data_IF_496716757012
#
_entry.id   IF_496716757012
#
_cell.length_a   1.000
_cell.length_b   1.000
_cell.length_c   1.000
_cell.angle_alpha   90.00
_cell.angle_beta   90.00
_cell.angle_gamma   90.00
#
_symmetry.space_group_name_H-M   'P 1'
#
loop_
_entity.id
_entity.type
_entity.pdbx_description
1 polymer ?
#
# COMPACT_ATOMS: atom_id res chain seq x y z
N UNK A 1 -5.82 47.83 -35.07
CA UNK A 1 -6.34 46.78 -34.36
C UNK A 1 -6.28 45.55 -34.88
N UNK A 2 -5.60 44.28 -34.81
CA UNK A 2 -5.33 43.40 -35.91
C UNK A 2 -6.74 42.26 -35.48
N UNK A 3 -7.03 41.63 -35.72
CA UNK A 3 -8.03 40.24 -34.84
C UNK A 3 -7.79 39.12 -36.05
N UNK A 4 -6.78 38.88 -35.34
CA UNK A 4 -6.46 37.34 -34.77
C UNK A 4 -7.51 36.17 -35.24
N UNK A 5 -7.79 35.96 -36.34
CA UNK A 5 -8.61 34.63 -36.34
C UNK A 5 -8.28 33.50 -36.55
N UNK A 6 -8.43 32.69 -35.34
CA UNK A 6 -8.53 31.23 -35.02
C UNK A 6 -8.62 30.21 -36.41
N UNK A 7 -7.85 29.63 -36.76
CA UNK A 7 -8.48 28.90 -37.96
C UNK A 7 -9.26 27.43 -37.59
N UNK A 8 -10.67 27.34 -37.72
CA UNK A 8 -11.58 26.78 -37.81
C UNK A 8 -10.92 24.93 -37.09
N UNK A 9 -9.61 24.77 -38.36
CA UNK A 9 -8.94 23.67 -38.11
C UNK A 9 -7.89 23.36 -36.88
N UNK A 10 -7.91 24.62 -36.68
CA UNK A 10 -7.00 24.19 -35.13
C UNK A 10 -7.70 23.88 -34.00
N UNK A 11 -9.30 24.08 -34.11
CA UNK A 11 -10.45 23.84 -32.88
C UNK A 11 -10.61 22.52 -32.82
N UNK A 12 -10.64 21.97 -34.47
CA UNK A 12 -10.50 20.30 -34.49
C UNK A 12 -9.79 19.29 -33.99
N UNK A 13 -8.78 20.12 -33.79
CA UNK A 13 -6.81 19.29 -34.03
C UNK A 13 -7.20 19.46 -31.84
N UNK A 14 -7.51 20.14 -31.40
CA UNK A 14 -7.84 20.37 -30.04
C UNK A 14 -8.90 19.18 -29.30
N UNK A 15 -9.95 18.98 -30.25
CA UNK A 15 -10.55 18.16 -29.33
C UNK A 15 -10.22 16.83 -29.82
N UNK A 16 -9.33 16.10 -30.29
CA UNK A 16 -9.00 14.98 -30.65
C UNK A 16 -7.99 14.59 -29.88
N UNK A 17 -7.10 15.41 -28.98
CA UNK A 17 -6.25 15.37 -28.26
C UNK A 17 -7.04 14.91 -26.83
N UNK A 18 -8.19 14.63 -26.29
CA UNK A 18 -8.51 14.16 -25.41
C UNK A 18 -8.75 12.52 -25.12
N UNK A 19 -8.89 11.60 -26.17
CA UNK A 19 -9.03 10.35 -26.06
C UNK A 19 -7.43 9.78 -25.84
N UNK A 20 -7.09 10.19 -24.44
CA UNK A 20 -5.93 9.00 -24.19
C UNK A 20 -7.05 7.98 -23.35
N UNK A 21 -6.94 6.64 -24.14
CA UNK A 21 -6.84 5.41 -23.53
C UNK A 21 -5.97 4.87 -22.63
N UNK A 22 -6.48 5.37 -21.08
CA UNK A 22 -5.54 4.23 -20.32
C UNK A 22 -5.53 2.68 -20.40
N UNK A 23 -4.33 1.80 -19.34
CA UNK A 23 -4.67 0.52 -19.48
C UNK A 23 -5.62 0.37 -18.60
N UNK A 24 -6.33 -0.89 -19.23
CA UNK A 24 -7.63 -1.57 -18.33
C UNK A 24 -6.48 -2.26 -17.35
N UNK A 25 -5.86 -1.60 -16.38
CA UNK A 25 -5.48 -2.77 -15.11
C UNK A 25 -7.00 -3.14 -14.40
N UNK A 26 -6.61 -4.44 -14.57
CA UNK A 26 -7.36 -5.07 -14.01
C UNK A 26 -6.95 -5.70 -12.80
N UNK A 27 -7.36 -5.48 -11.31
CA UNK A 27 -6.84 -5.82 -9.85
C UNK A 27 -7.81 -7.26 -9.33
N UNK A 28 -6.58 -8.04 -8.85
CA UNK A 28 -7.18 -9.14 -8.18
C UNK A 28 -7.29 -8.74 -6.55
N UNK A 29 -8.56 -8.92 -5.95
CA UNK A 29 -9.33 -8.88 -4.56
C UNK A 29 -9.09 -9.88 -3.69
N UNK A 30 -9.26 -10.76 -4.30
CA UNK A 30 -8.85 -12.32 -3.65
C UNK A 30 -10.41 -12.02 -2.77
N UNK A 31 -9.83 -12.24 -1.40
CA UNK A 31 -10.84 -12.32 -0.16
C UNK A 31 -10.21 -11.01 0.68
N UNK A 32 -9.76 -9.91 0.17
CA UNK A 32 -9.42 -9.21 0.83
C UNK A 32 -10.83 -8.52 1.80
N UNK A 33 -11.94 -8.20 1.07
CA UNK A 33 -13.67 -8.29 1.96
C UNK A 33 -13.49 -8.87 3.14
N UNK A 34 -13.33 -10.23 2.53
CA UNK A 34 -13.64 -10.85 3.54
C UNK A 34 -12.35 -10.93 5.02
N UNK A 35 -11.26 -10.35 4.44
CA UNK A 35 -9.91 -10.50 5.80
C UNK A 35 -10.93 -9.03 6.71
N UNK A 36 -11.33 -8.04 5.83
CA UNK A 36 -11.81 -6.84 6.66
C UNK A 36 -13.17 -7.27 7.35
N UNK A 37 -14.09 -8.10 6.78
CA UNK A 37 -15.05 -8.90 7.56
C UNK A 37 -14.89 -8.90 8.35
N UNK A 38 -13.50 -10.54 8.68
CA UNK A 38 -13.16 -10.91 10.02
C UNK A 38 -12.75 -10.05 11.30
N UNK A 39 -11.91 -9.84 10.48
CA UNK A 39 -11.16 -8.66 11.96
C UNK A 39 -12.26 -7.83 12.32
N UNK A 40 -12.97 -7.33 11.79
CA UNK A 40 -14.27 -6.38 12.69
C UNK A 40 -15.22 -7.21 13.14
N UNK A 41 -15.51 -8.77 12.83
CA UNK A 41 -16.40 -9.75 13.88
C UNK A 41 -15.42 -10.00 14.84
N UNK A 42 -14.11 -10.19 15.06
CA UNK A 42 -12.82 -11.17 15.56
C UNK A 42 -11.86 -10.26 15.80
N UNK A 43 -12.47 -9.61 16.68
CA UNK A 43 -10.83 -8.46 17.37
C UNK A 43 -9.84 -9.14 18.24
N UNK A 44 -8.91 -8.25 17.47
CA UNK A 44 -7.79 -8.96 18.30
C UNK A 44 -7.01 -9.74 17.48
N UNK A 45 -5.92 -11.00 17.91
CA UNK A 45 -5.00 -11.87 17.26
C UNK A 45 -5.50 -12.41 16.43
N UNK A 46 -6.62 -13.13 16.93
CA UNK A 46 -7.59 -14.29 15.98
C UNK A 46 -7.77 -13.85 14.62
N UNK A 47 -8.45 -12.79 14.67
CA UNK A 47 -9.00 -12.12 13.54
C UNK A 47 -7.96 -11.59 12.39
N UNK A 48 -7.20 -11.09 13.41
CA UNK A 48 -5.78 -10.14 12.48
C UNK A 48 -5.33 -11.75 12.17
N UNK A 49 -4.70 -12.81 12.14
CA UNK A 49 -4.26 -13.85 12.00
C UNK A 49 -5.07 -14.47 10.94
N UNK A 50 -6.08 -14.57 11.18
CA UNK A 50 -7.03 -15.15 9.93
C UNK A 50 -6.87 -14.12 8.77
N UNK A 51 -7.22 -12.90 9.32
CA UNK A 51 -6.87 -11.92 7.80
C UNK A 51 -5.69 -12.00 6.94
N UNK A 52 -4.78 -12.10 8.11
CA UNK A 52 -3.56 -12.30 7.23
C UNK A 52 -3.12 -13.33 6.65
N UNK A 53 -3.62 -14.61 7.05
CA UNK A 53 -3.51 -15.85 6.08
C UNK A 53 -4.56 -15.52 4.77
N UNK A 54 -5.72 -14.82 4.51
CA UNK A 54 -6.14 -14.51 3.55
C UNK A 54 -5.54 -13.51 2.86
N UNK A 55 -4.88 -12.26 2.79
CA UNK A 55 -4.14 -11.37 2.57
C UNK A 55 -3.14 -12.37 1.84
N UNK A 56 -2.19 -13.38 2.53
CA UNK A 56 -1.94 -13.74 2.19
C UNK A 56 -1.61 -15.09 0.67
N UNK A 57 -2.82 -15.39 0.92
CA UNK A 57 -3.95 -16.45 -0.11
C UNK A 57 -3.87 -15.34 -1.55
N UNK A 58 -4.62 -14.36 -1.34
CA UNK A 58 -4.98 -13.17 -2.43
C UNK A 58 -3.39 -12.74 -3.02
N UNK A 59 -2.51 -12.58 -2.01
CA UNK A 59 -1.08 -12.34 -2.89
C UNK A 59 -0.47 -13.44 -3.68
N UNK A 60 -0.36 -14.68 -3.47
CA UNK A 60 -0.07 -15.76 -3.77
C UNK A 60 -0.78 -16.04 -5.24
N UNK A 61 -1.93 -16.18 -5.08
CA UNK A 61 -2.88 -16.03 -6.02
C UNK A 61 -3.25 -15.37 -7.44
N UNK A 62 -3.08 -13.51 -7.54
CA UNK A 62 -2.92 -12.78 -7.93
C UNK A 62 -1.72 -13.15 -9.15
N UNK A 63 -0.44 -13.24 -8.91
CA UNK A 63 0.46 -13.74 -10.30
C UNK A 63 0.01 -14.69 -11.10
N UNK A 64 -0.72 -15.87 -10.74
CA UNK A 64 -0.91 -17.10 -11.36
C UNK A 64 -1.63 -17.33 -12.68
N UNK A 65 -2.64 -15.88 -12.45
CA UNK A 65 -3.26 -15.88 -14.06
C UNK A 65 -2.64 -14.99 -14.79
N UNK A 66 -1.67 -14.33 -14.57
CA UNK A 66 -0.79 -13.82 -14.89
C UNK A 66 -1.50 -12.48 -16.29
N UNK A 67 -2.94 -12.09 -15.83
CA UNK A 67 -3.73 -11.09 -16.03
C UNK A 67 -3.84 -10.07 -14.79
N UNK A 68 -3.83 -10.74 -13.66
CA UNK A 68 -4.18 -9.95 -13.21
C UNK A 68 -2.58 -9.14 -12.14
N UNK A 69 -3.15 -7.79 -11.35
CA UNK A 69 -1.93 -7.68 -10.29
C UNK A 69 -2.78 -7.77 -8.92
N UNK A 70 -1.79 -7.75 -8.35
CA UNK A 70 -2.55 -8.02 -6.60
C UNK A 70 -2.83 -6.52 -6.41
N UNK A 71 -3.96 -6.22 -6.06
CA UNK A 71 -4.69 -5.02 -5.75
C UNK A 71 -3.86 -3.79 -4.56
N UNK A 72 -4.24 -2.27 -5.09
CA UNK A 72 -3.24 -1.89 -4.39
C UNK A 72 -3.98 -1.82 -2.90
N UNK A 73 -3.02 -1.74 -2.20
CA UNK A 73 -3.41 -1.75 -0.44
C UNK A 73 -3.18 -2.95 0.38
N UNK A 74 -3.01 -3.70 -1.22
CA UNK A 74 -2.90 -5.29 -0.24
C UNK A 74 -1.57 -5.45 0.30
N UNK A 75 -0.63 -5.66 0.06
CA UNK A 75 0.87 -5.56 0.09
C UNK A 75 0.86 -4.89 1.54
N UNK A 76 0.73 -3.50 1.38
CA UNK A 76 0.38 -2.50 2.43
C UNK A 76 -0.21 -3.24 3.64
N UNK A 77 -1.30 -3.57 3.67
CA UNK A 77 -2.58 -4.27 4.45
C UNK A 77 -1.82 -5.35 5.24
N UNK A 78 -1.13 -6.57 4.70
CA UNK A 78 -0.84 -7.78 4.70
C UNK A 78 0.54 -7.38 5.54
N UNK A 79 1.62 -6.52 4.71
CA UNK A 79 2.85 -5.64 5.95
C UNK A 79 2.29 -5.15 7.27
N UNK A 80 1.14 -4.27 7.57
CA UNK A 80 0.87 -3.89 8.55
C UNK A 80 0.62 -4.71 9.54
N UNK A 81 -0.05 -6.29 9.14
CA UNK A 81 -0.85 -7.51 9.94
C UNK A 81 0.46 -7.85 10.41
N UNK A 82 1.70 -8.70 9.26
CA UNK A 82 2.83 -9.08 10.00
C UNK A 82 3.74 -7.90 10.95
N UNK A 83 3.64 -6.81 10.55
CA UNK A 83 4.05 -6.13 11.79
C UNK A 83 3.79 -6.06 12.75
N UNK A 84 2.45 -6.19 13.05
CA UNK A 84 1.60 -6.21 14.50
C UNK A 84 2.13 -7.80 15.03
N UNK A 85 1.78 -8.99 14.22
CA UNK A 85 2.83 -10.22 14.63
C UNK A 85 3.99 -10.36 15.07
N UNK A 86 4.61 -9.17 15.10
CA UNK A 86 6.20 -8.98 15.35
C UNK A 86 7.23 -9.45 14.18
N UNK A 87 6.73 -9.70 12.75
CA UNK A 87 7.56 -10.35 11.69
C UNK A 87 8.04 -9.15 10.53
N UNK A 88 9.00 -7.92 11.52
CA UNK A 88 9.10 -6.44 11.10
C UNK A 88 10.07 -6.95 9.84
N UNK A 89 10.59 -7.89 9.48
CA UNK A 89 10.92 -7.96 8.25
C UNK A 89 10.34 -8.24 6.82
N UNK A 90 9.63 -9.25 7.13
CA UNK A 90 8.62 -9.94 6.35
C UNK A 90 7.52 -8.48 5.97
N UNK A 91 7.21 -7.65 7.17
CA UNK A 91 6.67 -6.69 6.90
C UNK A 91 7.45 -5.52 6.37
N UNK A 92 8.72 -5.29 6.47
CA UNK A 92 9.09 -4.11 5.36
C UNK A 92 9.10 -4.52 3.89
N UNK A 93 9.37 -6.27 3.86
CA UNK A 93 9.32 -6.63 2.71
C UNK A 93 8.09 -6.48 1.65
N UNK A 94 6.99 -6.37 2.47
CA UNK A 94 5.41 -6.21 1.68
C UNK A 94 5.21 -4.52 1.92
N UNK A 95 5.67 -4.26 2.39
CA UNK A 95 5.68 -2.37 2.09
C UNK A 95 6.53 -2.33 1.22
N UNK A 96 7.81 -2.53 1.41
CA UNK A 96 8.39 -2.50 -0.35
C UNK A 96 7.99 -2.97 -1.80
N UNK A 97 7.21 -4.45 -1.44
CA UNK A 97 6.45 -4.34 -2.61
C UNK A 97 5.28 -3.87 -2.89
N UNK A 98 4.72 -2.71 -2.23
CA UNK A 98 3.57 -1.89 -2.72
C UNK A 98 4.27 -0.68 -2.90
N UNK A 99 4.76 -0.43 -2.59
CA UNK A 99 6.19 0.73 -2.80
C UNK A 99 6.48 1.00 -4.59
N UNK A 100 6.97 -0.68 -5.04
CA UNK A 100 6.93 -0.99 -6.36
C UNK A 100 6.28 -1.05 -7.25
N UNK A 101 4.91 -1.65 -6.69
CA UNK A 101 3.96 -2.15 -7.97
C UNK A 101 3.15 -0.44 -7.97
N UNK A 102 2.92 0.11 -6.75
CA UNK A 102 2.15 1.98 -6.43
C UNK A 102 3.01 2.59 -6.10
N UNK A 103 3.89 3.40 -7.29
CA UNK A 103 4.17 4.58 -7.16
C UNK A 103 3.65 6.02 -5.93
N UNK A 104 2.65 5.75 -6.63
CA UNK A 104 1.70 6.60 -5.79
C UNK A 104 1.15 6.35 -3.91
N UNK A 105 1.73 5.12 -3.40
CA UNK A 105 1.35 4.64 -2.26
C UNK A 105 3.14 5.03 -1.59
N UNK A 106 4.24 5.18 -2.33
CA UNK A 106 5.54 5.28 -1.61
C UNK A 106 5.75 6.10 -0.69
N UNK A 107 5.59 7.38 -0.80
CA UNK A 107 5.69 8.14 0.48
C UNK A 107 4.93 7.54 1.93
N UNK A 108 3.75 7.00 1.63
CA UNK A 108 3.04 6.36 2.76
C UNK A 108 4.18 5.24 3.20
N UNK A 109 4.14 4.18 2.22
CA UNK A 109 5.12 2.89 2.57
C UNK A 109 6.60 2.79 2.94
N UNK A 110 7.09 4.11 2.54
CA UNK A 110 8.43 4.62 3.36
C UNK A 110 8.41 5.38 4.72
N UNK A 111 7.61 5.63 5.14
CA UNK A 111 7.65 6.57 6.17
C UNK A 111 6.89 5.37 7.25
N UNK A 112 6.27 4.27 6.69
CA UNK A 112 6.20 2.63 7.38
C UNK A 112 7.25 2.58 7.96
N UNK A 113 8.32 2.22 6.38
CA UNK A 113 9.35 1.51 6.95
C UNK A 113 10.86 1.95 7.68
N UNK A 114 10.56 3.27 7.54
CA UNK A 114 11.51 4.18 8.54
C UNK A 114 11.42 3.54 10.06
N UNK A 115 10.00 3.83 10.47
CA UNK A 115 9.37 3.88 11.19
C UNK A 115 9.31 2.03 12.04
N UNK A 116 9.46 1.00 11.48
CA UNK A 116 9.82 -0.05 11.80
C UNK A 116 11.22 -0.23 11.75
N UNK A 117 12.21 0.34 11.21
CA UNK A 117 13.31 -0.01 11.19
C UNK A 117 14.34 0.90 12.60
N UNK A 118 13.49 1.70 12.68
CA UNK A 118 14.09 2.50 14.11
C UNK A 118 13.54 2.07 15.45
N UNK A 119 12.32 1.32 15.09
CA UNK A 119 12.21 0.18 16.50
C UNK A 119 12.85 -1.01 16.37
N UNK A 120 13.62 -1.34 15.12
CA UNK A 120 14.55 -2.36 14.94
C UNK A 120 15.52 -2.21 15.87
N UNK A 121 16.11 -1.00 16.06
CA UNK A 121 17.25 -0.58 16.48
C UNK A 121 16.86 -0.44 18.16
N UNK A 122 17.53 -1.05 19.15
CA UNK A 122 17.55 -0.66 20.55
C UNK A 122 18.13 0.17 20.45
N UNK A 123 17.82 1.92 21.02
CA UNK A 123 18.27 2.98 21.32
C UNK A 123 19.36 2.59 22.43
N UNK A 124 20.14 2.89 22.79
CA UNK A 124 20.84 2.93 23.59
C UNK A 124 19.91 3.50 24.82
N UNK A 125 19.99 3.27 26.03
CA UNK A 125 19.05 3.45 27.39
C UNK A 125 19.89 4.60 27.83
N UNK A 126 18.81 5.98 26.92
CA UNK A 126 19.36 7.15 27.94
C UNK A 126 18.61 6.79 28.97
N UNK A 127 19.70 6.79 30.38
CA UNK A 127 19.50 6.51 31.75
C UNK A 127 18.10 7.66 32.28
N UNK A 128 17.15 7.23 32.44
CA UNK A 128 16.20 7.57 33.83
C UNK A 128 17.01 7.58 35.08
N UNK A 129 18.19 8.35 34.93
CA UNK A 129 18.43 8.66 36.38
C UNK A 129 17.29 9.31 36.93
N UNK A 130 16.89 8.57 38.21
CA UNK A 130 15.77 8.74 38.98
C UNK A 130 16.66 9.97 39.74
N UNK A 131 16.15 10.96 39.92
CA UNK A 131 16.56 12.83 40.17
C UNK A 131 15.85 12.34 41.31
N UNK A 132 16.46 11.74 43.31
CA UNK A 132 16.01 11.84 44.03
C UNK A 132 15.62 13.15 44.78
N UNK A 133 14.10 13.28 44.78
CA UNK A 133 12.95 14.63 45.42
C UNK A 133 13.99 14.53 46.81
N UNK A 134 14.81 15.65 46.91
CA UNK A 134 14.81 15.93 48.76
C UNK A 134 13.85 17.10 49.48
#
# INVERSE_FOLDING_TARGET
MIRRTIPRTAFCALLLSLATCGPSTHFYWGSYEDSLLTRHQNAGEQGESSAATMLATTINEAPTDGKHNVAPGVHADYGYLLFKQGKVDDAIAELQKEAALYPESQPLMYNMISRMQDRKTPEPQQGLEKKPAS
#
